data_IF_973688605742
#
_entry.id   IF_973688605742
#
_cell.length_a   1.000
_cell.length_b   1.000
_cell.length_c   1.000
_cell.angle_alpha   90.00
_cell.angle_beta   90.00
_cell.angle_gamma   90.00
#
_symmetry.space_group_name_H-M   'P 1'
#
loop_
_entity.id
_entity.type
_entity.pdbx_description
1 polymer ?
#
# COMPACT_ATOMS: atom_id res chain seq x y z
N UNK A 1 -33.17 -38.73 25.73
CA UNK A 1 -31.91 -39.89 25.22
C UNK A 1 -30.92 -38.62 25.47
N UNK A 2 -30.11 -38.65 26.07
CA UNK A 2 -28.96 -37.86 26.29
C UNK A 2 -28.01 -38.10 24.94
N UNK A 3 -27.37 -37.37 24.08
CA UNK A 3 -26.42 -37.20 23.45
C UNK A 3 -25.43 -37.04 23.74
N UNK A 4 -24.66 -37.87 24.18
CA UNK A 4 -23.00 -37.46 24.43
C UNK A 4 -22.76 -37.21 23.57
N UNK A 5 -22.18 -35.59 23.71
CA UNK A 5 -21.43 -35.36 22.49
C UNK A 5 -19.64 -35.60 22.79
N UNK A 6 -19.32 -36.41 22.04
CA UNK A 6 -17.90 -36.56 22.31
C UNK A 6 -17.04 -35.23 22.40
N UNK A 7 -16.31 -35.25 23.27
CA UNK A 7 -15.22 -34.41 23.21
C UNK A 7 -14.27 -34.18 22.02
N UNK A 8 -14.66 -33.11 21.19
CA UNK A 8 -13.34 -32.88 20.42
C UNK A 8 -12.49 -32.17 20.78
N UNK A 9 -10.96 -32.38 20.43
CA UNK A 9 -10.26 -31.45 21.11
C UNK A 9 -9.71 -30.51 19.92
N UNK A 10 -9.98 -28.96 20.20
CA UNK A 10 -9.49 -27.96 19.33
C UNK A 10 -8.51 -27.71 19.03
N UNK A 11 -7.70 -28.25 19.95
CA UNK A 11 -6.12 -27.88 20.15
C UNK A 11 -6.11 -26.52 21.13
N UNK A 12 -4.52 -25.66 20.74
CA UNK A 12 -5.02 -24.75 21.99
C UNK A 12 -4.99 -23.39 21.33
N UNK A 13 -5.25 -23.31 19.95
CA UNK A 13 -6.54 -22.37 19.03
C UNK A 13 -7.13 -22.76 18.49
N UNK A 14 -8.39 -22.00 18.34
CA UNK A 14 -9.40 -22.15 17.43
C UNK A 14 -10.04 -20.88 16.96
N UNK A 15 -10.72 -20.81 15.52
CA UNK A 15 -11.18 -19.53 14.68
C UNK A 15 -12.49 -20.07 14.67
N UNK A 16 -13.56 -18.87 14.29
CA UNK A 16 -14.72 -19.03 14.07
C UNK A 16 -14.95 -17.69 13.02
N UNK A 17 -15.78 -17.86 12.45
CA UNK A 17 -16.64 -16.75 11.30
C UNK A 17 -18.00 -16.61 12.20
N UNK A 18 -18.50 -15.36 12.00
CA UNK A 18 -19.66 -15.02 12.27
C UNK A 18 -20.20 -14.34 10.80
N UNK A 19 -21.09 -14.79 10.14
CA UNK A 19 -21.82 -14.22 8.96
C UNK A 19 -23.31 -14.40 9.34
N UNK A 20 -23.02 -13.01 8.69
CA UNK A 20 -24.81 -12.25 8.35
C UNK A 20 -25.90 -12.79 7.70
N UNK A 21 -27.28 -12.58 7.93
CA UNK A 21 -27.94 -13.59 7.25
C UNK A 21 -27.97 -13.54 5.50
N UNK A 22 -27.78 -12.19 5.35
CA UNK A 22 -27.37 -12.28 4.07
C UNK A 22 -26.16 -12.49 3.21
N UNK A 23 -25.14 -13.33 4.18
CA UNK A 23 -24.04 -13.58 3.54
C UNK A 23 -23.00 -13.01 3.26
N UNK A 24 -23.13 -11.69 3.10
CA UNK A 24 -21.92 -10.49 2.59
C UNK A 24 -22.04 -9.44 3.46
N UNK A 25 -21.59 -10.10 4.43
CA UNK A 25 -20.41 -9.38 5.97
C UNK A 25 -20.12 -10.95 6.68
N UNK A 26 -18.56 -11.15 7.19
CA UNK A 26 -18.18 -11.55 7.31
C UNK A 26 -16.92 -11.10 8.71
N UNK A 27 -17.41 -12.13 9.54
CA UNK A 27 -16.07 -11.21 11.12
C UNK A 27 -15.56 -12.85 11.67
N UNK A 28 -14.31 -12.55 11.18
CA UNK A 28 -13.10 -13.64 12.05
C UNK A 28 -12.89 -13.28 13.67
N UNK A 29 -12.98 -14.17 14.57
CA UNK A 29 -12.58 -14.22 15.46
C UNK A 29 -11.80 -15.68 16.09
N UNK A 30 -11.15 -15.28 17.12
CA UNK A 30 -10.26 -15.98 17.71
C UNK A 30 -11.05 -16.74 18.91
N UNK A 31 -11.69 -17.57 19.29
CA UNK A 31 -11.88 -18.14 20.54
C UNK A 31 -10.98 -19.59 21.61
N UNK A 32 -11.40 -19.30 22.53
CA UNK A 32 -10.88 -20.02 23.56
C UNK A 32 -11.17 -21.49 23.66
N UNK A 33 -9.99 -22.28 23.17
CA UNK A 33 -10.75 -23.60 22.56
C UNK A 33 -11.10 -24.57 24.00
N UNK A 34 -11.04 -24.10 25.51
CA UNK A 34 -11.35 -25.15 26.55
C UNK A 34 -12.76 -24.14 27.03
N UNK A 35 -13.41 -23.70 26.15
CA UNK A 35 -14.35 -23.02 27.02
C UNK A 35 -15.67 -23.74 25.97
N UNK A 36 -14.97 -24.63 25.03
CA UNK A 36 -16.69 -24.80 23.92
C UNK A 36 -17.34 -25.95 24.56
N UNK A 37 -16.87 -26.34 26.13
CA UNK A 37 -18.00 -27.69 26.82
C UNK A 37 -18.90 -26.74 27.89
N UNK A 38 -18.35 -25.13 27.86
CA UNK A 38 -18.87 -23.97 29.01
C UNK A 38 -20.28 -24.15 28.36
N UNK A 39 -20.98 -22.91 29.70
CA UNK A 39 -22.28 -22.36 29.00
C UNK A 39 -21.92 -21.13 28.37
N UNK A 40 -20.93 -20.76 28.35
CA UNK A 40 -20.71 -19.66 27.98
C UNK A 40 -19.14 -19.42 27.09
N UNK A 41 -19.00 -19.39 25.56
CA UNK A 41 -17.78 -19.36 25.21
C UNK A 41 -16.79 -17.87 25.12
N UNK A 42 -15.61 -18.29 25.46
CA UNK A 42 -14.77 -16.60 25.60
C UNK A 42 -14.61 -16.64 24.48
N UNK A 43 -14.52 -15.19 23.40
CA UNK A 43 -14.17 -14.58 22.52
C UNK A 43 -13.26 -14.05 23.16
N UNK A 44 -11.60 -14.58 22.89
CA UNK A 44 -10.14 -14.02 22.53
C UNK A 44 -10.23 -12.46 22.05
N UNK A 45 -10.67 -12.47 20.62
CA UNK A 45 -10.17 -11.21 19.75
C UNK A 45 -11.39 -11.74 18.52
N UNK A 46 -11.61 -10.52 18.03
CA UNK A 46 -12.06 -10.23 17.15
C UNK A 46 -11.02 -9.29 15.70
N UNK A 47 -11.03 -10.22 14.66
CA UNK A 47 -10.65 -9.63 13.72
C UNK A 47 -9.02 -10.40 13.43
N UNK A 48 -8.77 -10.27 11.96
CA UNK A 48 -7.23 -10.68 11.66
C UNK A 48 -5.79 -10.29 13.17
N UNK A 49 -5.52 -10.97 13.84
CA UNK A 49 -4.58 -10.45 14.49
C UNK A 49 -3.79 -9.27 15.28
N UNK A 50 -4.78 -8.44 14.57
CA UNK A 50 -4.55 -7.08 15.19
C UNK A 50 -5.01 -6.51 16.70
N UNK A 51 -4.40 -6.56 17.70
CA UNK A 51 -4.59 -6.21 18.77
C UNK A 51 -5.02 -4.36 19.08
N UNK A 52 -4.89 -3.32 17.93
CA UNK A 52 -5.17 -2.60 18.03
C UNK A 52 -3.72 -1.47 18.91
N UNK A 53 -2.64 -2.28 18.77
CA UNK A 53 -1.43 -2.09 19.47
C UNK A 53 -0.54 -1.86 18.40
N UNK A 54 0.09 -0.69 17.92
CA UNK A 54 0.88 -0.66 17.32
C UNK A 54 2.27 -0.61 17.51
N UNK A 55 2.70 -0.61 18.80
CA UNK A 55 4.02 -0.57 19.47
C UNK A 55 4.34 -2.56 18.81
N UNK A 56 3.51 -3.75 19.50
CA UNK A 56 3.41 -4.98 19.25
C UNK A 56 3.64 -5.19 17.39
N UNK A 57 3.21 -4.64 16.59
CA UNK A 57 3.18 -4.99 15.23
C UNK A 57 5.03 -4.45 14.52
N UNK A 58 4.95 -6.29 14.12
CA UNK A 58 6.51 -6.22 13.04
C UNK A 58 6.61 -5.00 12.33
N UNK A 59 7.46 -4.18 12.41
CA UNK A 59 8.02 -3.37 11.33
C UNK A 59 7.87 -3.12 9.92
N UNK A 60 7.62 -4.24 9.42
CA UNK A 60 7.41 -4.46 7.87
C UNK A 60 5.93 -4.37 7.61
N UNK A 61 5.25 -4.46 8.75
CA UNK A 61 3.87 -4.91 8.72
C UNK A 61 3.32 -3.53 9.31
N UNK A 62 3.64 -2.62 9.81
CA UNK A 62 3.25 -1.42 9.79
C UNK A 62 3.20 -0.15 8.86
N UNK A 63 1.50 -0.37 8.09
CA UNK A 63 1.66 0.46 7.16
C UNK A 63 1.27 1.66 7.97
N UNK A 64 2.31 2.65 7.46
CA UNK A 64 2.18 4.05 8.28
C UNK A 64 0.46 4.98 7.10
N UNK A 65 -0.76 4.75 7.77
CA UNK A 65 -1.97 4.85 7.28
C UNK A 65 -2.27 6.79 8.25
N UNK A 66 -1.29 7.92 7.89
CA UNK A 66 -1.73 9.24 8.27
C UNK A 66 -3.17 9.41 7.97
N UNK A 67 -3.63 9.30 8.96
CA UNK A 67 -5.07 10.04 8.54
C UNK A 67 -4.79 11.40 8.08
N UNK A 68 -5.50 11.76 6.75
CA UNK A 68 -5.35 12.29 5.79
C UNK A 68 -4.79 12.60 5.01
N UNK A 69 -4.35 11.32 4.58
CA UNK A 69 -3.58 11.34 3.20
C UNK A 69 -4.19 9.52 2.35
N UNK A 70 -4.02 9.97 1.44
CA UNK A 70 -3.96 8.64 0.37
C UNK A 70 -3.19 8.16 0.18
N UNK A 71 -2.25 7.05 0.77
CA UNK A 71 -1.22 6.19 0.10
C UNK A 71 -1.41 5.44 -1.00
N UNK A 72 -0.91 5.68 -2.74
CA UNK A 72 -1.90 4.67 -3.11
C UNK A 72 -0.57 3.82 -3.81
N UNK A 73 0.17 2.73 -3.25
CA UNK A 73 1.51 1.84 -3.71
C UNK A 73 1.23 1.10 -4.88
N UNK A 74 1.89 1.72 -5.86
CA UNK A 74 1.73 1.13 -7.71
C UNK A 74 2.62 0.22 -7.89
N UNK A 75 3.08 -0.56 -7.00
CA UNK A 75 4.32 -1.52 -7.12
C UNK A 75 5.67 -0.89 -7.58
N UNK A 76 6.03 -1.65 -8.42
CA UNK A 76 8.01 -1.21 -8.54
C UNK A 76 7.70 -0.78 -10.09
N UNK A 77 6.72 -0.71 -11.11
CA UNK A 77 5.97 -0.33 -11.82
C UNK A 77 5.34 1.14 -12.25
N UNK A 78 5.86 1.72 -10.90
CA UNK A 78 5.31 3.22 -11.11
C UNK A 78 5.37 4.08 -12.45
N UNK A 79 6.64 3.86 -13.22
CA UNK A 79 7.05 5.08 -14.39
C UNK A 79 5.82 4.89 -15.47
N UNK A 80 5.18 3.65 -15.53
CA UNK A 80 4.64 3.43 -16.88
C UNK A 80 3.19 4.76 -16.83
N UNK A 81 2.65 4.27 -15.93
CA UNK A 81 1.56 5.21 -15.49
C UNK A 81 1.77 7.19 -15.74
N UNK A 82 2.92 7.54 -15.59
CA UNK A 82 3.35 8.80 -15.59
C UNK A 82 4.19 8.47 -17.26
N UNK A 83 4.50 7.67 -18.45
CA UNK A 83 5.12 7.77 -19.42
C UNK A 83 4.96 8.88 -20.29
N UNK A 84 2.72 9.20 -19.92
CA UNK A 84 2.65 9.83 -21.32
C UNK A 84 3.11 11.32 -20.64
N UNK A 85 3.72 11.76 -19.82
CA UNK A 85 3.46 13.00 -19.37
C UNK A 85 5.04 13.72 -19.65
N UNK A 86 5.23 15.10 -20.11
CA UNK A 86 6.07 15.48 -20.11
C UNK A 86 7.32 14.98 -18.86
N UNK A 87 8.59 14.83 -18.36
CA UNK A 87 9.24 15.25 -17.39
C UNK A 87 9.76 16.94 -16.76
N UNK A 88 9.34 17.41 -15.55
CA UNK A 88 9.88 18.81 -15.22
C UNK A 88 11.00 18.23 -14.36
N UNK A 89 12.40 19.14 -14.69
CA UNK A 89 13.16 19.45 -14.46
C UNK A 89 13.82 20.12 -14.13
N UNK A 90 15.26 20.30 -13.46
CA UNK A 90 16.02 21.42 -13.12
C UNK A 90 17.28 21.37 -12.86
N UNK A 91 18.10 22.16 -12.53
CA UNK A 91 19.65 22.52 -12.40
C UNK A 91 19.99 23.97 -12.74
N UNK A 92 21.55 23.84 -12.95
CA UNK A 92 23.03 24.92 -12.99
C UNK A 92 22.96 24.87 -14.53
N UNK A 93 22.74 25.54 -14.79
CA UNK A 93 23.25 25.51 -16.57
C UNK A 93 22.30 24.72 -17.36
N UNK A 94 22.63 24.88 -19.01
CA UNK A 94 22.01 24.46 -20.40
C UNK A 94 22.64 22.75 -19.96
N UNK A 95 20.97 21.74 -19.71
CA UNK A 95 21.24 20.91 -19.58
C UNK A 95 22.32 19.58 -20.45
N UNK A 96 23.43 18.96 -19.82
CA UNK A 96 24.28 18.47 -20.75
C UNK A 96 23.74 16.32 -20.91
N UNK A 97 22.84 16.50 -20.77
CA UNK A 97 22.10 15.35 -21.02
C UNK A 97 21.08 14.83 -21.94
N UNK A 98 20.97 14.08 -22.62
CA UNK A 98 20.22 13.40 -24.09
C UNK A 98 18.97 13.65 -22.75
N UNK A 99 17.54 13.98 -23.53
CA UNK A 99 15.91 14.36 -22.89
C UNK A 99 15.92 12.89 -23.39
N UNK A 100 14.96 12.21 -22.14
CA UNK A 100 14.34 10.86 -21.92
C UNK A 100 13.07 10.88 -22.65
N UNK A 101 12.82 11.78 -23.09
CA UNK A 101 11.21 12.22 -24.03
C UNK A 101 11.27 13.69 -24.77
N UNK A 102 10.45 13.25 -25.60
CA UNK A 102 10.34 14.58 -26.95
C UNK A 102 9.40 15.60 -26.02
N UNK A 103 9.56 17.05 -25.91
CA UNK A 103 8.41 17.51 -24.80
C UNK A 103 8.85 17.74 -23.44
N UNK A 104 9.79 17.05 -23.02
CA UNK A 104 10.72 17.23 -21.52
C UNK A 104 11.15 18.81 -21.14
N UNK A 105 11.06 19.21 -20.11
CA UNK A 105 11.62 20.63 -19.55
C UNK A 105 12.11 20.90 -18.66
N UNK A 106 12.99 21.25 -18.89
CA UNK A 106 14.31 21.82 -17.73
C UNK A 106 14.07 23.47 -17.32
N UNK A 107 14.02 23.10 -16.54
CA UNK A 107 14.64 25.18 -15.95
C UNK A 107 16.22 25.17 -15.40
N UNK A 108 16.92 25.87 -16.48
CA UNK A 108 17.95 26.87 -15.77
C UNK A 108 18.11 27.89 -14.74
N UNK A 109 17.85 26.99 -13.42
CA UNK A 109 17.36 28.16 -12.47
C UNK A 109 18.88 29.08 -11.63
N UNK A 110 20.05 29.40 -12.73
CA UNK A 110 21.51 29.76 -12.64
C UNK A 110 20.84 31.49 -13.99
N UNK A 111 20.72 30.73 -15.08
CA UNK A 111 20.61 31.94 -16.01
C UNK A 111 19.01 31.79 -16.41
N UNK A 112 17.71 31.66 -15.17
CA UNK A 112 16.67 32.06 -15.82
C UNK A 112 15.84 31.16 -17.08
N UNK A 113 16.34 30.20 -17.37
CA UNK A 113 15.89 30.01 -19.16
C UNK A 113 15.17 28.64 -18.68
N UNK A 114 14.39 29.01 -20.01
CA UNK A 114 13.63 27.78 -19.84
C UNK A 114 13.82 26.65 -21.01
N UNK A 115 14.29 25.48 -21.48
CA UNK A 115 14.48 24.30 -22.00
C UNK A 115 13.53 23.58 -22.68
N UNK A 116 13.39 23.31 -23.57
CA UNK A 116 12.11 21.69 -23.90
C UNK A 116 12.93 20.89 -24.90
N UNK A 117 12.08 19.59 -25.03
CA UNK A 117 13.22 18.63 -25.48
C UNK A 117 12.34 18.86 -27.02
N UNK A 118 12.95 18.60 -28.03
CA UNK A 118 12.76 18.25 -29.29
C UNK A 118 13.01 17.03 -29.75
N UNK A 119 14.23 16.64 -29.04
CA UNK A 119 14.60 14.96 -29.62
C UNK A 119 15.29 14.53 -28.57
N UNK A 120 15.92 13.02 -28.59
CA UNK A 120 15.96 11.78 -27.64
C UNK A 120 17.35 11.57 -27.65
N UNK A 121 18.18 12.24 -28.63
CA UNK A 121 19.41 11.12 -29.55
C UNK A 121 20.49 11.67 -29.06
N UNK A 122 20.06 12.99 -28.60
CA UNK A 122 21.87 13.73 -27.51
C UNK A 122 21.57 14.89 -26.62
N UNK A 123 22.12 15.42 -26.21
CA UNK A 123 21.92 16.45 -25.58
C UNK A 123 21.68 17.79 -26.56
N UNK A 124 22.16 18.08 -27.32
CA UNK A 124 21.61 18.76 -28.61
C UNK A 124 20.57 18.98 -28.86
N UNK A 125 19.64 17.85 -27.97
CA UNK A 125 17.93 17.80 -28.42
C UNK A 125 17.58 18.92 -27.38
N UNK A 126 17.47 19.61 -26.00
CA UNK A 126 17.44 20.70 -25.48
C UNK A 126 17.78 21.97 -26.10
N UNK A 127 16.24 22.23 -26.90
CA UNK A 127 16.18 24.12 -26.94
C UNK A 127 15.59 24.88 -25.85
N UNK A 128 16.66 25.79 -26.08
CA UNK A 128 15.61 27.28 -25.05
C UNK A 128 14.76 27.58 -25.84
N UNK A 129 13.50 27.95 -25.03
CA UNK A 129 12.55 28.74 -24.70
C UNK A 129 12.54 30.10 -24.96
N UNK A 130 12.59 30.81 -26.15
CA UNK A 130 13.32 32.48 -26.42
C UNK A 130 12.23 33.23 -26.76
#
# INVERSE_FOLDING_TARGET
MNINLTASDFGTQAFGVFRNDTGTKIEIFEWDPSTIASTDITILKRGLGFSGDPTTETTAYKLDWSANETTVNLGTDVPQLLYAYPNISSGAVAPATTPAKIGDIYLDTVAGKVYISTNTSSSAGWKILN
#
